data_IF_977638684458
#
_entry.id   IF_977638684458
#
_cell.length_a   1.000
_cell.length_b   1.000
_cell.length_c   1.000
_cell.angle_alpha   90.00
_cell.angle_beta   90.00
_cell.angle_gamma   90.00
#
_symmetry.space_group_name_H-M   'P 1'
#
loop_
_entity.id
_entity.type
_entity.pdbx_description
1 polymer ?
#
# COMPACT_ATOMS: atom_id res chain seq x y z
N UNK A 1 -2.14 2.77 -16.78
CA UNK A 1 -2.30 3.73 -15.60
C UNK A 1 -2.05 3.57 -14.69
N UNK A 2 -1.14 4.43 -13.97
CA UNK A 2 -0.81 4.90 -12.74
C UNK A 2 -1.75 5.08 -11.80
N UNK A 3 -1.62 4.00 -10.59
CA UNK A 3 -2.39 4.08 -9.31
C UNK A 3 -1.90 4.53 -8.67
N UNK A 4 -2.27 6.05 -7.81
CA UNK A 4 -1.61 6.66 -6.98
C UNK A 4 -2.23 6.08 -5.51
N UNK A 5 -1.69 6.62 -4.50
CA UNK A 5 -2.33 6.68 -2.81
C UNK A 5 -3.42 7.35 -2.35
N UNK A 6 -4.05 8.17 -3.38
CA UNK A 6 -4.93 9.03 -3.54
C UNK A 6 -6.28 7.70 -3.83
N UNK A 7 -5.90 6.95 -4.84
CA UNK A 7 -6.47 6.15 -5.06
C UNK A 7 -7.16 4.77 -4.31
N UNK A 8 -6.05 4.02 -3.40
CA UNK A 8 -6.27 3.53 -2.67
C UNK A 8 -6.58 3.84 -1.39
N UNK A 9 -6.02 4.89 -1.31
CA UNK A 9 -7.19 5.31 -0.12
C UNK A 9 -8.82 5.66 -0.24
N UNK A 10 -9.02 5.72 -1.49
CA UNK A 10 -10.56 6.10 -1.95
C UNK A 10 -10.88 4.61 -1.95
N UNK A 11 -10.21 3.76 -2.30
CA UNK A 11 -10.70 2.36 -2.82
C UNK A 11 -10.70 1.96 -1.22
N UNK A 12 -10.13 2.23 -0.09
CA UNK A 12 -9.99 1.39 1.18
C UNK A 12 -10.99 2.20 2.22
N UNK A 13 -11.56 3.53 1.74
CA UNK A 13 -12.43 3.95 2.28
C UNK A 13 -11.39 5.05 3.51
N UNK A 14 -10.72 5.21 3.53
CA UNK A 14 -9.41 5.76 4.59
C UNK A 14 -8.87 6.93 3.91
N UNK A 15 -8.29 8.01 4.56
CA UNK A 15 -7.40 8.97 4.13
C UNK A 15 -5.96 8.62 4.00
N UNK A 16 -5.60 9.27 3.22
CA UNK A 16 -4.20 9.23 2.34
C UNK A 16 -3.29 9.31 3.79
N UNK A 17 -3.30 9.87 4.43
CA UNK A 17 -2.52 9.99 5.63
C UNK A 17 -2.67 8.47 6.34
N UNK A 18 -4.09 7.88 6.30
CA UNK A 18 -3.69 6.46 7.01
C UNK A 18 -3.52 5.63 5.99
N UNK A 19 -3.56 5.51 4.65
CA UNK A 19 -2.47 4.63 3.41
C UNK A 19 -0.89 4.89 3.94
N UNK A 20 -0.32 6.35 4.04
CA UNK A 20 0.79 6.06 4.23
C UNK A 20 1.79 5.55 5.36
N UNK A 21 0.51 5.62 6.40
CA UNK A 21 0.92 4.95 7.83
C UNK A 21 1.26 4.08 7.54
N UNK A 22 -0.25 2.84 6.72
CA UNK A 22 0.03 1.32 7.01
C UNK A 22 1.47 1.23 6.09
N UNK A 23 1.86 1.59 5.03
CA UNK A 23 2.77 1.47 4.24
C UNK A 23 4.05 1.54 4.99
N UNK A 24 4.32 2.94 5.66
CA UNK A 24 5.50 2.52 6.35
C UNK A 24 5.99 2.19 7.86
N UNK A 25 4.48 1.61 8.40
CA UNK A 25 4.01 1.06 9.82
C UNK A 25 4.59 1.91 10.96
N UNK A 26 3.88 3.19 10.60
CA UNK A 26 3.89 4.05 11.34
C UNK A 26 2.59 4.07 12.23
N UNK A 27 2.81 4.92 13.72
CA UNK A 27 1.88 4.50 14.42
C UNK A 27 1.01 3.39 14.91
N UNK A 28 -0.26 3.24 15.29
CA UNK A 28 -0.81 2.74 15.77
C UNK A 28 -2.11 1.93 14.33
N UNK A 29 -2.22 1.23 14.04
CA UNK A 29 -3.23 1.30 13.01
C UNK A 29 -3.99 -0.08 13.32
N UNK A 30 -4.96 -0.31 13.25
CA UNK A 30 -5.60 -1.64 13.80
C UNK A 30 -5.77 -2.22 12.38
N UNK A 31 -6.26 -3.70 12.90
CA UNK A 31 -5.88 -4.59 11.73
C UNK A 31 -6.90 -4.10 10.91
N UNK A 32 -7.95 -4.02 11.37
CA UNK A 32 -9.26 -3.96 9.69
C UNK A 32 -8.83 -3.02 9.09
N UNK A 33 -8.24 -1.90 9.62
CA UNK A 33 -7.75 -1.07 9.00
C UNK A 33 -6.78 -1.06 7.83
N UNK A 34 -5.47 -2.06 8.79
CA UNK A 34 -4.51 -2.45 7.61
C UNK A 34 -5.37 -3.38 6.73
N UNK A 35 -5.85 -4.09 7.04
CA UNK A 35 -6.47 -5.22 5.99
C UNK A 35 -7.02 -4.83 4.76
N UNK A 36 -7.67 -3.63 4.91
CA UNK A 36 -8.35 -2.73 3.88
C UNK A 36 -7.36 -1.68 3.28
N UNK A 37 -6.62 -1.84 3.50
CA UNK A 37 -5.55 -0.72 2.53
C UNK A 37 -4.86 -2.26 1.92
N UNK A 38 -4.39 -3.07 2.69
CA UNK A 38 -3.33 -3.82 1.73
C UNK A 38 -4.66 -4.90 0.74
N UNK A 39 -6.12 -4.96 1.06
CA UNK A 39 -6.55 -5.63 -0.31
C UNK A 39 -6.47 -4.53 -1.33
N UNK A 40 -6.92 -2.63 -1.46
CA UNK A 40 -7.04 -2.25 -1.71
C UNK A 40 -5.82 -1.99 -2.97
N UNK A 41 -4.73 -1.91 -2.03
CA UNK A 41 -3.07 -2.34 -2.77
C UNK A 41 -3.34 -3.26 -3.49
N UNK A 42 -3.53 -4.71 -3.05
CA UNK A 42 -3.87 -5.51 -4.19
C UNK A 42 -4.80 -5.39 -5.24
N UNK A 43 -5.90 -4.97 -4.82
CA UNK A 43 -6.85 -4.55 -5.82
C UNK A 43 -6.77 -3.90 -7.00
N UNK A 44 -5.99 -2.59 -6.70
CA UNK A 44 -5.42 -1.96 -7.50
C UNK A 44 -4.18 -2.00 -8.33
N UNK A 45 -3.44 -2.74 -7.60
CA UNK A 45 -1.90 -3.59 -8.18
C UNK A 45 -1.05 -2.26 -8.22
N UNK A 46 -1.50 -1.41 -6.52
CA UNK A 46 -0.42 -0.11 -6.29
C UNK A 46 1.19 -1.26 -5.89
N UNK A 47 2.05 -0.39 -5.73
CA UNK A 47 2.98 -0.76 -5.72
C UNK A 47 3.66 0.66 -4.87
N UNK A 48 4.18 0.67 -3.94
CA UNK A 48 5.07 1.97 -3.46
C UNK A 48 6.37 2.12 -3.97
N UNK A 49 6.83 0.39 -3.20
CA UNK A 49 8.18 0.42 -3.76
C UNK A 49 8.65 -0.54 -5.03
N UNK A 50 7.76 -0.13 -5.88
CA UNK A 50 8.41 -1.15 -7.29
C UNK A 50 9.57 -1.62 -7.77
N UNK A 51 10.41 -0.34 -7.87
CA UNK A 51 12.17 -0.70 -8.28
C UNK A 51 12.59 -1.43 -7.13
N UNK A 52 12.04 -1.36 -5.79
CA UNK A 52 12.90 -2.40 -4.60
C UNK A 52 12.74 -3.55 -4.54
N UNK A 53 11.38 -3.72 -4.90
CA UNK A 53 10.84 -5.15 -5.22
C UNK A 53 11.65 -5.58 -6.10
N UNK A 54 12.01 -4.83 -7.23
CA UNK A 54 12.04 -5.77 -8.56
C UNK A 54 13.68 -6.09 -8.02
N UNK A 55 14.60 -4.93 -7.43
CA UNK A 55 15.60 -5.27 -6.81
C UNK A 55 15.88 -6.41 -6.36
N UNK A 56 14.92 -6.57 -5.30
CA UNK A 56 14.70 -8.16 -4.40
C UNK A 56 14.80 -8.90 -5.33
N UNK A 57 13.64 -9.12 -6.01
CA UNK A 57 13.58 -10.22 -6.90
C UNK A 57 14.57 -11.19 -7.34
N UNK A 58 15.74 -9.84 -8.20
CA UNK A 58 17.04 -10.05 -8.85
C UNK A 58 17.70 -10.65 -7.94
N UNK A 59 17.55 -10.16 -6.57
CA UNK A 59 19.10 -10.63 -5.21
C UNK A 59 18.72 -11.95 -4.95
N UNK A 60 17.27 -12.31 -4.93
CA UNK A 60 16.95 -13.67 -4.80
C UNK A 60 16.92 -14.89 -5.78
N UNK A 61 17.38 -14.36 -7.10
CA UNK A 61 17.77 -15.70 -8.05
C UNK A 61 19.46 -15.81 -7.79
#
# INVERSE_FOLDING_TARGET
MDVKIDDVAKRAGVSKTTVSRVLNNRGYISEKTRKKVHDAIGELHYSPNAVARQLFKKKLK
#
